data_IF_129590699307
#
_entry.id   IF_129590699307
#
_cell.length_a   1.000
_cell.length_b   1.000
_cell.length_c   1.000
_cell.angle_alpha   90.00
_cell.angle_beta   90.00
_cell.angle_gamma   90.00
#
_symmetry.space_group_name_H-M   'P 1'
#
loop_
_entity.id
_entity.type
_entity.pdbx_description
1 polymer ?
#
# COMPACT_ATOMS: atom_id res chain seq x y z
N UNK A 1 -10.93 -5.19 10.50
CA UNK A 1 -11.20 -6.59 10.35
C UNK A 1 -11.90 -6.39 8.89
N UNK A 2 -12.79 -5.05 8.71
CA UNK A 2 -13.85 -5.32 7.50
C UNK A 2 -13.35 -5.37 6.31
N UNK A 3 -11.90 -4.59 6.20
CA UNK A 3 -11.71 -4.13 4.89
C UNK A 3 -10.42 -5.50 4.00
N UNK A 4 -10.51 -6.47 5.14
CA UNK A 4 -9.97 -7.99 5.52
C UNK A 4 -10.87 -9.16 4.71
N UNK A 5 -12.06 -9.25 5.38
CA UNK A 5 -12.53 -10.24 5.34
C UNK A 5 -14.16 -9.89 4.29
N UNK A 6 -14.28 -9.14 4.22
CA UNK A 6 -15.86 -8.41 3.35
C UNK A 6 -15.00 -8.24 1.42
N UNK A 7 -16.28 -8.82 1.11
CA UNK A 7 -16.35 -9.12 -0.78
C UNK A 7 -17.07 -8.21 -1.19
N UNK A 8 -18.02 -7.50 -0.79
CA UNK A 8 -18.80 -6.95 -1.47
C UNK A 8 -18.45 -5.22 -1.74
N UNK A 9 -18.31 -5.01 -3.00
CA UNK A 9 -17.65 -3.67 -3.60
C UNK A 9 -18.51 -2.19 -2.81
N UNK A 10 -19.25 -2.09 -2.68
CA UNK A 10 -20.14 -0.93 -2.26
C UNK A 10 -19.75 -0.76 -0.36
N UNK A 11 -19.32 -2.11 0.40
CA UNK A 11 -19.65 -1.94 1.44
C UNK A 11 -17.73 -1.56 1.92
N UNK A 12 -17.27 -2.24 0.88
CA UNK A 12 -15.76 -1.75 0.92
C UNK A 12 -15.40 -0.79 0.57
N UNK A 13 -16.28 0.19 -0.25
CA UNK A 13 -15.90 1.47 -1.06
C UNK A 13 -16.61 2.47 0.13
N UNK A 14 -17.56 2.15 1.02
CA UNK A 14 -17.99 2.78 2.19
C UNK A 14 -17.15 2.69 3.60
N UNK A 15 -16.40 1.66 3.79
CA UNK A 15 -15.83 1.92 5.03
C UNK A 15 -14.42 2.43 4.19
N UNK A 16 -13.95 2.25 3.59
CA UNK A 16 -12.82 3.31 3.00
C UNK A 16 -13.59 4.51 2.51
N UNK A 17 -14.14 4.66 1.97
CA UNK A 17 -14.47 6.56 1.80
C UNK A 17 -14.77 6.99 3.49
N UNK A 18 -15.56 6.76 4.20
CA UNK A 18 -15.69 6.55 5.11
C UNK A 18 -14.31 6.98 6.38
N UNK A 19 -13.57 6.11 6.27
CA UNK A 19 -12.35 6.17 7.16
C UNK A 19 -11.49 7.78 6.77
N UNK A 20 -11.60 8.25 5.02
CA UNK A 20 -10.45 8.81 4.72
C UNK A 20 -11.41 10.28 5.32
N UNK A 21 -13.04 10.20 4.79
CA UNK A 21 -13.47 11.49 5.17
C UNK A 21 -13.47 12.03 6.83
N UNK A 22 -13.84 10.85 7.81
CA UNK A 22 -13.54 11.27 8.99
C UNK A 22 -12.61 11.22 9.66
N UNK A 23 -11.38 10.66 8.87
CA UNK A 23 -10.16 11.12 10.16
C UNK A 23 -8.99 11.70 9.06
N UNK A 24 -8.95 11.12 7.81
CA UNK A 24 -8.13 11.96 7.07
C UNK A 24 -8.37 13.56 6.93
N UNK A 25 -9.45 14.08 6.40
CA UNK A 25 -9.30 15.28 6.46
C UNK A 25 -9.41 16.32 7.64
N UNK A 26 -10.02 15.68 9.07
CA UNK A 26 -9.68 16.26 10.19
C UNK A 26 -7.90 16.43 10.11
N UNK A 27 -7.23 15.46 10.02
CA UNK A 27 -5.58 15.12 10.64
C UNK A 27 -5.07 16.36 9.72
N UNK A 28 -5.43 16.54 8.40
CA UNK A 28 -4.89 18.06 7.45
C UNK A 28 -4.07 19.04 7.88
N UNK A 29 -5.27 19.64 8.99
CA UNK A 29 -5.09 21.21 9.50
C UNK A 29 -3.95 21.20 10.73
N UNK A 30 -4.14 19.81 11.36
CA UNK A 30 -2.51 19.48 12.07
C UNK A 30 -1.76 19.11 11.75
N UNK A 31 -1.28 18.52 10.52
CA UNK A 31 -0.11 17.34 9.92
C UNK A 31 0.47 18.74 9.62
N UNK A 32 0.03 19.28 8.72
CA UNK A 32 1.00 20.98 7.95
C UNK A 32 1.77 21.13 9.08
N UNK A 33 1.48 21.74 10.13
CA UNK A 33 2.11 22.33 11.33
C UNK A 33 2.53 21.31 11.92
N UNK A 34 2.41 20.28 12.13
CA UNK A 34 3.31 19.39 12.97
C UNK A 34 4.82 18.91 12.29
N UNK A 35 4.29 19.05 10.47
CA UNK A 35 5.85 19.01 9.81
C UNK A 35 6.79 19.96 10.22
N UNK A 36 6.17 21.13 9.61
CA UNK A 36 6.89 22.13 10.01
C UNK A 36 7.34 22.30 11.34
N UNK A 37 6.99 22.26 12.84
CA UNK A 37 7.81 21.86 13.61
C UNK A 37 8.86 20.76 13.60
N UNK A 38 8.28 19.65 13.01
CA UNK A 38 9.65 18.45 13.00
C UNK A 38 11.08 19.24 11.75
N UNK A 39 10.46 20.16 11.02
CA UNK A 39 11.30 20.36 10.11
C UNK A 39 12.15 21.21 11.17
N UNK A 40 11.34 22.18 11.55
CA UNK A 40 12.38 23.28 12.39
C UNK A 40 12.96 22.57 13.16
N UNK A 41 12.34 21.57 14.61
CA UNK A 41 13.78 20.60 15.30
C UNK A 41 14.81 20.09 14.67
N UNK A 42 14.85 19.41 13.46
CA UNK A 42 16.01 18.71 12.97
C UNK A 42 16.85 19.52 12.19
N UNK A 43 16.47 20.91 11.74
CA UNK A 43 17.00 22.62 11.29
C UNK A 43 17.86 22.83 12.99
N UNK A 44 17.52 22.67 13.22
CA UNK A 44 18.61 23.10 14.88
C UNK A 44 19.29 22.52 15.06
N UNK A 45 18.94 20.78 14.65
CA UNK A 45 20.24 19.87 14.95
C UNK A 45 21.20 19.68 13.72
N UNK A 46 21.55 20.57 12.55
CA UNK A 46 22.23 21.04 11.27
C UNK A 46 21.66 20.22 10.01
N UNK A 47 20.38 19.84 9.84
CA UNK A 47 19.99 18.94 8.89
C UNK A 47 19.22 19.75 7.79
N UNK A 48 19.45 19.89 6.90
CA UNK A 48 18.46 20.65 6.13
C UNK A 48 17.05 20.70 6.40
N UNK A 49 16.42 19.17 6.50
CA UNK A 49 15.09 19.02 6.82
C UNK A 49 14.74 17.58 7.13
N UNK A 50 13.62 16.75 7.72
CA UNK A 50 13.30 16.05 8.44
C UNK A 50 13.25 14.87 7.23
N UNK A 51 13.50 14.99 5.99
CA UNK A 51 13.87 13.99 5.06
C UNK A 51 15.13 13.21 5.54
N UNK A 52 16.21 14.26 5.26
CA UNK A 52 17.96 14.30 5.36
C UNK A 52 17.73 13.62 6.61
N UNK A 53 17.45 14.32 7.64
CA UNK A 53 17.55 13.40 8.67
C UNK A 53 16.99 11.95 9.22
N UNK A 54 15.69 11.63 8.34
CA UNK A 54 15.48 10.59 8.70
C UNK A 54 16.62 9.26 7.82
N UNK A 55 16.98 9.60 6.47
CA UNK A 55 17.82 8.57 5.88
C UNK A 55 19.02 8.42 6.59
N UNK A 56 19.63 9.74 7.21
CA UNK A 56 20.83 9.30 7.72
C UNK A 56 20.83 7.92 8.74
N UNK A 57 19.49 7.26 9.00
CA UNK A 57 19.64 5.84 9.73
C UNK A 57 20.13 4.37 8.75
N UNK A 58 20.06 5.26 7.27
CA UNK A 58 20.91 3.97 6.40
C UNK A 58 22.31 4.61 6.50
N UNK A 59 22.96 5.07 7.08
CA UNK A 59 24.11 5.68 6.75
C UNK A 59 24.78 6.21 5.48
N UNK A 60 23.96 5.88 4.48
CA UNK A 60 23.72 7.16 3.10
C UNK A 60 24.15 8.66 3.48
N UNK A 61 25.29 9.29 3.35
CA UNK A 61 25.43 10.85 3.89
C UNK A 61 25.16 11.58 3.07
N UNK A 62 24.19 11.18 1.76
CA UNK A 62 23.83 11.54 0.32
C UNK A 62 22.37 11.81 0.71
N UNK A 63 21.08 12.54 0.38
CA UNK A 63 20.28 12.37 -0.20
C UNK A 63 19.86 11.99 -1.67
N UNK A 64 20.48 12.42 -2.13
CA UNK A 64 20.71 12.48 -3.75
C UNK A 64 20.75 10.79 -4.59
N UNK A 65 21.88 10.30 -3.06
CA UNK A 65 22.46 9.24 -3.10
C UNK A 65 21.41 8.22 -2.88
N UNK A 66 21.14 8.17 -1.51
CA UNK A 66 19.43 7.63 -1.27
C UNK A 66 18.68 7.14 -2.07
N UNK A 67 18.22 8.90 -3.14
CA UNK A 67 16.51 8.42 -3.79
C UNK A 67 17.29 7.47 -5.09
N UNK A 68 18.48 7.95 -6.07
CA UNK A 68 19.03 7.60 -6.65
C UNK A 68 19.33 5.71 -6.61
N UNK A 69 19.60 5.17 -5.20
CA UNK A 69 19.13 4.01 -5.30
C UNK A 69 17.86 3.29 -4.76
N UNK A 70 17.07 4.52 -4.86
CA UNK A 70 15.56 3.72 -4.72
C UNK A 70 14.84 3.74 -5.60
N UNK A 71 15.37 4.69 -6.64
CA UNK A 71 15.01 4.60 -8.02
C UNK A 71 15.37 3.61 -8.64
N UNK A 72 16.75 2.95 -8.91
CA UNK A 72 16.83 1.91 -9.31
C UNK A 72 16.51 0.86 -8.81
N UNK A 73 16.21 0.38 -7.87
CA UNK A 73 15.83 -0.30 -6.97
C UNK A 73 13.86 -0.69 -7.59
N UNK A 74 13.81 0.85 -7.63
CA UNK A 74 12.03 0.61 -8.05
C UNK A 74 11.89 -0.44 -9.84
N UNK A 75 12.73 0.74 -11.08
CA UNK A 75 12.84 0.09 -11.69
C UNK A 75 13.40 -1.01 -12.19
N UNK A 76 14.31 -1.64 -11.58
CA UNK A 76 14.52 -3.08 -11.42
C UNK A 76 13.43 -4.03 -11.20
N UNK A 77 12.14 -3.59 -10.28
CA UNK A 77 11.11 -4.19 -9.53
C UNK A 77 10.01 -3.87 -10.39
N UNK A 78 9.86 -2.89 -11.05
CA UNK A 78 8.59 -2.84 -11.98
C UNK A 78 8.31 -3.86 -12.73
N UNK A 79 9.17 -4.21 -13.68
CA UNK A 79 8.88 -5.32 -14.72
C UNK A 79 7.98 -6.63 -14.09
N UNK A 80 8.78 -6.61 -13.16
CA UNK A 80 7.63 -7.72 -11.87
C UNK A 80 6.03 -7.68 -11.35
N UNK A 81 6.45 -6.43 -10.77
CA UNK A 81 5.01 -5.56 -9.93
C UNK A 81 4.49 -5.07 -11.35
N UNK A 82 4.43 -4.77 -12.97
CA UNK A 82 3.24 -4.76 -13.57
C UNK A 82 2.53 -6.27 -13.96
N UNK A 83 3.49 -7.09 -14.44
CA UNK A 83 2.81 -8.52 -14.43
C UNK A 83 2.21 -8.90 -13.43
N UNK A 84 2.29 -8.94 -12.14
CA UNK A 84 1.94 -9.19 -11.16
C UNK A 84 0.68 -8.03 -10.45
N UNK A 85 0.91 -7.17 -10.92
CA UNK A 85 -0.46 -5.75 -10.89
C UNK A 85 -1.38 -6.44 -12.30
N UNK A 86 -1.28 -6.48 -13.46
CA UNK A 86 -2.08 -6.71 -14.36
C UNK A 86 -2.98 -8.14 -14.25
N UNK A 87 -2.14 -9.44 -13.64
CA UNK A 87 -2.75 -10.69 -13.47
C UNK A 87 -3.85 -10.19 -12.13
N UNK A 88 -3.37 -9.46 -11.49
CA UNK A 88 -4.39 -9.63 -9.96
C UNK A 88 -5.64 -8.56 -10.58
N UNK A 89 -5.22 -7.41 -11.46
CA UNK A 89 -6.29 -6.86 -12.16
C UNK A 89 -7.00 -7.62 -12.77
N UNK A 90 -6.40 -8.20 -13.59
CA UNK A 90 -7.49 -9.36 -14.24
C UNK A 90 -8.01 -10.40 -13.86
N UNK A 91 -8.23 -11.00 -12.30
CA UNK A 91 -8.70 -11.23 -11.83
C UNK A 91 -10.04 -10.95 -10.85
N UNK A 92 -9.70 -9.38 -9.99
CA UNK A 92 -10.19 -8.86 -9.68
C UNK A 92 -11.46 -7.94 -10.85
N UNK A 93 -11.01 -7.62 -12.02
CA UNK A 93 -12.51 -7.74 -13.20
C UNK A 93 -13.02 -8.51 -13.20
N UNK A 94 -12.89 -9.78 -13.26
CA UNK A 94 -13.74 -11.10 -13.53
C UNK A 94 -14.81 -10.58 -12.19
N UNK A 95 -13.85 -10.75 -10.63
CA UNK A 95 -15.45 -10.83 -9.51
C UNK A 95 -16.15 -9.57 -9.65
N UNK A 96 -15.46 -8.35 -10.01
CA UNK A 96 -16.13 -6.96 -9.77
C UNK A 96 -16.13 -6.58 -11.13
N UNK A 97 -17.39 -7.20 -12.19
CA UNK A 97 -17.67 -7.24 -13.26
C UNK A 97 -18.38 -5.56 -13.62
N UNK A 98 -17.87 -4.60 -14.25
CA UNK A 98 -18.04 -3.54 -14.33
C UNK A 98 -18.28 -2.56 -13.55
N UNK A 99 -17.59 -2.65 -12.33
CA UNK A 99 -17.23 -1.95 -11.13
C UNK A 99 -16.60 -0.51 -11.62
N UNK A 100 -14.65 -1.57 -12.31
CA UNK A 100 -14.13 -0.21 -12.56
C UNK A 100 -13.41 -0.31 -13.82
N UNK A 101 -12.59 0.23 -14.22
CA UNK A 101 -11.89 0.14 -15.96
C UNK A 101 -10.52 -1.02 -15.78
N UNK A 102 -10.83 -2.07 -16.49
CA UNK A 102 -10.17 -3.21 -16.21
C UNK A 102 -8.76 -2.78 -16.99
N UNK A 103 -8.79 -1.45 -17.93
CA UNK A 103 -7.92 -0.73 -18.34
C UNK A 103 -6.64 -0.17 -17.59
N UNK A 104 -7.58 0.30 -16.59
CA UNK A 104 -7.05 1.22 -15.07
C UNK A 104 -6.26 0.98 -14.49
N UNK A 105 -5.88 1.29 -12.80
CA UNK A 105 -5.62 1.33 -12.28
C UNK A 105 -6.92 0.48 -10.94
N UNK A 106 -5.96 -0.24 -10.45
CA UNK A 106 -6.99 -1.12 -9.00
C UNK A 106 -7.77 0.08 -8.19
N UNK A 107 -9.09 -0.05 -7.59
CA UNK A 107 -9.24 0.55 -7.03
C UNK A 107 -9.15 0.18 -5.38
N UNK A 108 -8.28 1.11 -4.36
CA UNK A 108 -7.49 0.83 -3.50
C UNK A 108 -8.27 -0.04 -2.53
N UNK A 109 -9.94 0.03 -2.24
CA UNK A 109 -10.74 -0.55 -1.38
C UNK A 109 -10.96 -2.05 -1.62
N UNK A 110 -10.50 -2.44 -3.07
CA UNK A 110 -10.96 -3.93 -3.18
C UNK A 110 -9.67 -4.79 -2.99
N UNK A 111 -8.31 -4.08 -2.21
CA UNK A 111 -7.32 -4.73 -1.87
C UNK A 111 -6.90 -5.37 -0.45
N UNK A 112 -8.04 -5.41 0.19
CA UNK A 112 -7.39 -6.49 1.00
C UNK A 112 -7.36 -5.52 2.83
N UNK A 113 -6.80 -4.36 2.98
CA UNK A 113 -6.36 -3.54 3.57
C UNK A 113 -6.82 -1.86 3.50
N UNK A 114 -7.01 -1.04 4.42
CA UNK A 114 -7.64 0.25 4.13
C UNK A 114 -6.72 0.92 3.37
N UNK A 115 -5.68 0.53 3.24
CA UNK A 115 -4.31 1.34 2.43
C UNK A 115 -3.76 0.72 1.33
N UNK A 116 -4.45 -0.31 0.85
CA UNK A 116 -3.76 -1.45 0.11
C UNK A 116 -1.92 -1.61 -0.17
N UNK A 117 -1.53 -1.61 1.55
CA UNK A 117 -0.44 -2.20 1.64
C UNK A 117 0.26 -3.18 1.36
N UNK A 118 -0.86 -4.26 1.40
CA UNK A 118 -0.37 -5.92 1.04
C UNK A 118 -1.68 -6.22 0.90
N UNK A 119 -1.54 -7.08 -0.49
CA UNK A 119 -2.88 -7.80 -1.22
C UNK A 119 -3.51 -9.69 -0.33
N UNK A 120 -2.14 -9.62 0.33
CA UNK A 120 -2.38 -11.22 0.82
C UNK A 120 -3.72 -11.31 1.01
N UNK A 121 -4.69 -10.80 1.83
CA UNK A 121 -5.68 -10.75 2.35
C UNK A 121 -7.06 -11.35 1.12
N UNK A 122 -6.44 -10.54 -0.13
CA UNK A 122 -6.94 -11.40 -1.10
C UNK A 122 -6.66 -12.27 -2.00
N UNK A 123 -5.99 -13.34 -1.73
CA UNK A 123 -5.02 -14.42 -2.18
C UNK A 123 -6.01 -15.30 -2.64
N UNK A 124 -7.39 -15.74 -2.18
CA UNK A 124 -8.57 -16.40 -2.24
C UNK A 124 -9.01 -16.34 -3.91
N UNK A 125 -8.86 -14.84 -4.35
CA UNK A 125 -9.60 -14.40 -5.48
C UNK A 125 -8.71 -14.17 -6.50
N UNK A 126 -7.07 -14.48 -6.10
CA UNK A 126 -6.57 -14.34 -6.73
C UNK A 126 -5.67 -15.90 -7.23
N UNK A 127 -5.79 -16.53 -6.64
CA UNK A 127 -4.78 -18.13 -6.69
C UNK A 127 -5.23 -18.70 -8.61
N UNK A 128 -3.85 -19.27 -9.01
CA UNK A 128 -4.05 -19.19 -9.75
C UNK A 128 -4.73 -20.96 -10.14
N UNK A 129 -4.50 -21.74 -8.95
CA UNK A 129 -4.73 -23.16 -9.18
C UNK A 129 -5.92 -23.22 -7.83
N UNK A 130 -6.93 -22.87 -7.80
CA UNK A 130 -7.78 -22.79 -6.74
C UNK A 130 -8.32 -24.49 -5.90
N UNK A 131 -8.08 -25.31 -6.76
CA UNK A 131 -7.85 -26.74 -6.85
C UNK A 131 -6.83 -27.17 -5.61
N UNK A 132 -5.91 -26.79 -5.77
CA UNK A 132 -4.34 -27.06 -5.38
C UNK A 132 -4.02 -26.66 -3.99
N UNK A 133 -4.18 -27.92 -2.81
CA UNK A 133 -3.88 -27.81 -1.71
C UNK A 133 -2.77 -27.30 -1.08
N UNK A 134 -3.10 -25.67 -0.28
CA UNK A 134 -1.82 -25.14 -0.16
C UNK A 134 -1.47 -25.95 1.54
N UNK A 135 -0.11 -26.22 1.80
CA UNK A 135 0.66 -26.34 2.89
C UNK A 135 0.40 -26.08 4.14
N UNK A 136 -0.35 -26.42 4.66
CA UNK A 136 -1.14 -26.43 5.85
C UNK A 136 -0.63 -27.60 7.39
N UNK A 137 0.59 -27.29 7.76
CA UNK A 137 1.28 -28.09 9.03
C UNK A 137 0.39 -27.76 10.23
N UNK A 138 -0.01 -27.05 10.28
CA UNK A 138 -1.12 -26.26 11.73
C UNK A 138 -1.79 -27.87 12.60
N UNK A 139 -2.41 -28.82 11.69
CA UNK A 139 -2.86 -29.99 12.59
C UNK A 139 -1.77 -31.31 12.67
N UNK A 140 -0.68 -30.82 12.28
CA UNK A 140 0.76 -32.19 12.25
C UNK A 140 1.43 -31.60 13.52
N UNK A 141 1.10 -30.28 14.00
CA UNK A 141 2.18 -29.28 14.87
C UNK A 141 1.45 -29.38 16.35
N UNK A 142 -0.02 -30.25 16.52
CA UNK A 142 -0.97 -29.88 17.68
C UNK A 142 -1.77 -31.01 17.69
#
# INVERSE_FOLDING_TARGET
RLMQIEKDYDRLLWAWKGWHDECGNKIRPVYLPYIDLLNKNVKENGYHDLAQYWIKGYGIGNVTKFESIIDQLLKNIMPLYEQLHAYVRGRLCSKYENRFDCNGPIPAHILGNMWAQTWHDRLDDVIPYPDAPLINITKVLI
#
